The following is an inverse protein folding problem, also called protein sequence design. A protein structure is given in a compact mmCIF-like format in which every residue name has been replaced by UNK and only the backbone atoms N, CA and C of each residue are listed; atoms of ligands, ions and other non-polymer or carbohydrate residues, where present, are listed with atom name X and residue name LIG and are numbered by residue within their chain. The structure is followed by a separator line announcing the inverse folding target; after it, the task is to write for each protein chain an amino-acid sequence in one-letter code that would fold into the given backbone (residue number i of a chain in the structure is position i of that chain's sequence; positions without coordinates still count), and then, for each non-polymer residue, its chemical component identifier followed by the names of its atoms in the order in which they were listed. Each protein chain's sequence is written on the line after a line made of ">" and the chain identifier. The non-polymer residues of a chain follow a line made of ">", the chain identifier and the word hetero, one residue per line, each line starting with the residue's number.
data_IF_421320618754
#
_entry.id   IF_421320618754
#
_cell.length_a   1.000
_cell.length_b   1.000
_cell.length_c   1.000
_cell.angle_alpha   90.00
_cell.angle_beta   90.00
_cell.angle_gamma   90.00
#
_symmetry.space_group_name_H-M   'P 1'
#
loop_
_entity.id
_entity.type
_entity.pdbx_description
1 polymer ?
#
# COMPACT_ATOMS: atom_id res chain seq x y z
N UNK A 1 24.66 -5.40 -57.30
CA UNK A 1 24.49 -6.69 -56.53
C UNK A 1 24.52 -5.96 -54.84
N UNK A 2 25.47 -5.19 -54.52
CA UNK A 2 25.34 -4.47 -53.24
C UNK A 2 24.77 -3.45 -52.87
N UNK A 3 24.26 -2.65 -53.62
CA UNK A 3 22.94 -1.93 -53.18
C UNK A 3 21.81 -2.45 -52.92
N UNK A 4 21.49 -3.39 -53.58
CA UNK A 4 20.11 -3.84 -53.11
C UNK A 4 20.45 -4.42 -51.89
N UNK A 5 20.72 -5.08 -51.15
CA UNK A 5 20.92 -6.25 -49.67
C UNK A 5 21.14 -4.80 -49.00
N UNK A 6 21.53 -3.73 -48.79
CA UNK A 6 21.96 -2.61 -47.71
C UNK A 6 20.79 -1.75 -47.87
N UNK A 7 19.74 -2.00 -48.85
CA UNK A 7 18.42 -0.99 -48.52
C UNK A 7 17.78 -2.18 -47.75
N UNK A 8 17.20 -3.49 -47.61
CA UNK A 8 16.60 -4.44 -47.13
C UNK A 8 16.94 -4.54 -45.71
N UNK A 9 18.29 -4.31 -45.51
CA UNK A 9 18.73 -4.36 -44.01
C UNK A 9 18.44 -3.25 -43.30
N UNK A 10 18.28 -2.30 -43.78
CA UNK A 10 17.72 -0.74 -43.27
C UNK A 10 16.33 -0.90 -43.27
N UNK A 11 15.60 -1.29 -44.22
CA UNK A 11 14.09 -1.48 -44.02
C UNK A 11 13.83 -2.36 -42.79
N UNK A 12 14.34 -3.62 -42.69
CA UNK A 12 14.04 -4.20 -41.64
C UNK A 12 14.38 -3.87 -40.25
N UNK A 13 15.83 -3.21 -40.13
CA UNK A 13 15.81 -2.25 -39.10
C UNK A 13 14.94 -1.00 -38.32
N UNK A 14 14.20 -0.43 -39.56
CA UNK A 14 13.43 0.81 -39.59
C UNK A 14 11.83 0.13 -38.77
N UNK A 15 11.87 -1.55 -39.21
CA UNK A 15 10.16 -2.14 -39.42
C UNK A 15 10.53 -2.53 -37.62
N UNK A 16 12.09 -2.91 -37.23
CA UNK A 16 12.45 -3.54 -35.84
C UNK A 16 11.97 -2.68 -34.81
N UNK A 17 12.71 -0.89 -34.85
CA UNK A 17 12.35 0.21 -34.11
C UNK A 17 10.93 -0.27 -33.78
N UNK A 18 9.54 0.17 -34.92
CA UNK A 18 8.28 0.26 -34.73
C UNK A 18 7.82 -0.74 -33.81
N UNK A 19 8.57 -2.14 -34.42
CA UNK A 19 7.56 -3.16 -33.34
C UNK A 19 8.06 -2.77 -31.63
N UNK A 20 9.40 -2.54 -31.61
CA UNK A 20 9.75 -2.62 -30.27
C UNK A 20 9.18 -1.19 -29.92
N UNK A 21 9.21 -0.49 -30.35
CA UNK A 21 7.95 0.85 -29.83
C UNK A 21 6.33 0.63 -29.23
N UNK A 22 5.97 -0.44 -30.18
CA UNK A 22 5.17 -1.12 -29.97
C UNK A 22 4.82 -2.03 -28.61
N UNK A 23 5.73 -3.01 -28.63
CA UNK A 23 5.83 -3.56 -27.27
C UNK A 23 6.37 -2.82 -26.28
N UNK A 24 7.01 -1.94 -26.33
CA UNK A 24 7.29 -0.98 -24.98
C UNK A 24 5.78 -0.57 -24.64
N UNK A 25 5.17 0.09 -25.38
CA UNK A 25 3.76 1.01 -25.04
C UNK A 25 2.57 -0.35 -24.21
N UNK A 26 2.73 -1.33 -24.80
CA UNK A 26 2.18 -2.82 -24.52
C UNK A 26 2.61 -2.82 -22.87
N UNK A 27 4.12 -3.18 -22.68
CA UNK A 27 4.31 -3.38 -21.57
C UNK A 27 4.18 -2.16 -20.72
N UNK A 28 4.49 -1.16 -20.77
CA UNK A 28 4.09 0.08 -20.02
C UNK A 28 2.90 0.11 -19.66
N UNK A 29 1.90 -0.19 -20.61
CA UNK A 29 0.39 -0.47 -19.82
C UNK A 29 0.58 -1.13 -18.84
N UNK A 30 0.74 -2.42 -19.24
CA UNK A 30 0.66 -3.58 -18.54
C UNK A 30 1.49 -3.55 -16.89
N UNK A 31 2.48 -2.47 -17.12
CA UNK A 31 2.65 -2.26 -15.57
C UNK A 31 1.93 -1.42 -14.88
N UNK A 32 1.57 -0.49 -15.96
CA UNK A 32 0.19 0.39 -14.86
C UNK A 32 -0.80 -0.58 -14.81
N UNK A 33 -1.68 -1.36 -15.58
CA UNK A 33 -2.37 -2.25 -14.65
C UNK A 33 -2.13 -2.55 -13.14
N UNK A 34 -1.07 -3.43 -13.38
CA UNK A 34 -0.45 -4.11 -12.35
C UNK A 34 -0.18 -3.28 -11.02
N UNK A 35 0.51 -2.02 -11.46
CA UNK A 35 0.39 -0.71 -10.21
C UNK A 35 -0.72 -0.48 -9.57
N UNK A 36 -1.90 -0.27 -10.65
CA UNK A 36 -3.11 -0.26 -10.23
C UNK A 36 -3.95 -1.50 -9.91
N UNK A 37 -3.44 -2.96 -9.80
CA UNK A 37 -4.25 -3.29 -9.28
C UNK A 37 -3.90 -4.11 -7.87
N UNK A 38 -2.69 -3.49 -7.80
CA UNK A 38 -1.96 -3.49 -6.11
C UNK A 38 -2.43 -2.60 -5.07
N UNK A 39 -2.68 -1.52 -6.08
CA UNK A 39 -3.46 -0.17 -5.08
C UNK A 39 -5.21 -0.65 -4.79
N UNK A 40 -5.69 -1.71 -5.49
CA UNK A 40 -6.85 -1.80 -5.84
C UNK A 40 -7.69 -2.18 -4.42
N UNK A 41 -8.72 -2.27 -3.76
CA UNK A 41 -9.32 -2.80 -3.29
C UNK A 41 -8.70 -4.93 -2.44
N UNK A 42 -9.55 -5.11 -4.53
CA UNK A 42 -9.21 -6.49 -4.54
C UNK A 42 -7.31 -6.74 -4.14
N UNK A 43 -6.50 -5.96 -4.86
CA UNK A 43 -5.41 -6.33 -4.48
C UNK A 43 -4.58 -6.21 -3.21
N UNK A 44 -5.23 -5.44 -2.49
CA UNK A 44 -4.75 -4.55 -1.27
C UNK A 44 -5.57 -5.88 -0.02
N UNK A 45 -6.28 -6.57 -0.54
CA UNK A 45 -7.01 -7.77 0.41
C UNK A 45 -6.55 -9.31 0.02
N UNK A 46 -5.84 -9.18 -1.34
CA UNK A 46 -5.05 -10.21 -1.72
C UNK A 46 -3.63 -10.28 -0.82
N UNK A 47 -3.45 -12.16 -0.95
CA UNK A 47 -2.97 -12.93 -0.10
C UNK A 47 -1.55 -12.34 0.34
N UNK A 48 -0.43 -12.21 0.66
CA UNK A 48 1.28 -11.95 0.66
C UNK A 48 1.81 -12.76 -0.53
N UNK A 49 1.40 -14.21 -0.63
CA UNK A 49 2.48 -14.75 -1.59
C UNK A 49 1.81 -13.93 -3.11
N UNK A 50 0.62 -13.82 -3.46
CA UNK A 50 0.30 -13.24 -4.57
C UNK A 50 0.95 -11.83 -4.77
N UNK A 51 0.65 -10.91 -3.74
CA UNK A 51 1.44 -9.74 -4.03
C UNK A 51 2.89 -10.06 -4.09
N UNK A 52 3.45 -10.71 -3.31
CA UNK A 52 4.66 -10.63 -3.87
C UNK A 52 5.36 -11.70 -4.84
N UNK A 53 4.68 -12.32 -5.39
CA UNK A 53 5.00 -12.71 -6.41
C UNK A 53 4.78 -11.66 -8.12
N UNK A 54 3.56 -10.83 -7.78
CA UNK A 54 3.54 -9.91 -8.97
C UNK A 54 4.15 -8.64 -8.47
N UNK A 55 5.19 -8.70 -7.36
CA UNK A 55 5.99 -7.35 -6.90
C UNK A 55 7.16 -7.93 -7.95
N UNK A 56 7.24 -8.85 -7.93
CA UNK A 56 8.77 -9.66 -8.47
C UNK A 56 8.63 -9.54 -9.93
N UNK A 57 7.55 -9.80 -10.86
CA UNK A 57 7.22 -9.99 -12.45
C UNK A 57 6.90 -8.67 -12.48
N UNK A 58 7.03 -7.09 -11.35
CA UNK A 58 7.02 -5.75 -11.88
C UNK A 58 8.34 -5.85 -12.28
N UNK A 59 9.23 -5.81 -11.22
CA UNK A 59 10.60 -5.58 -11.38
C UNK A 59 11.53 -6.35 -12.51
N UNK A 60 11.23 -7.60 -13.14
CA UNK A 60 11.26 -8.11 -14.16
C UNK A 60 11.07 -7.45 -15.02
N UNK A 61 9.96 -6.85 -15.01
CA UNK A 61 9.15 -6.29 -16.50
C UNK A 61 9.79 -4.37 -16.44
N UNK A 62 10.29 -4.01 -15.23
CA UNK A 62 10.74 -2.79 -15.40
C UNK A 62 12.70 -2.71 -15.89
N UNK A 63 12.85 -4.15 -15.70
CA UNK A 63 14.08 -4.87 -16.43
C UNK A 63 14.18 -4.40 -17.75
N UNK A 64 12.78 -5.47 -18.25
CA UNK A 64 13.13 -5.50 -19.73
C UNK A 64 12.43 -4.46 -20.55
N UNK A 65 12.03 -3.18 -19.72
CA UNK A 65 11.02 -2.49 -20.36
C UNK A 65 12.37 -1.03 -20.57
N UNK A 66 13.30 -1.41 -19.61
CA UNK A 66 15.22 -0.57 -19.05
C UNK A 66 15.51 -1.23 -20.88
N UNK A 67 15.72 -2.28 -20.96
CA UNK A 67 16.67 -2.52 -22.21
C UNK A 67 15.67 -2.39 -23.55
N UNK A 68 14.39 -2.42 -23.48
CA UNK A 68 13.33 -2.43 -25.25
C UNK A 68 14.04 -0.39 -24.97
N UNK A 69 14.18 0.54 -24.03
CA UNK A 69 14.57 1.74 -23.86
C UNK A 69 15.98 1.79 -25.06
N UNK A 70 16.85 0.96 -24.79
CA UNK A 70 18.09 0.82 -26.25
C UNK A 70 17.74 0.64 -27.05
N UNK A 71 16.51 0.27 -28.03
CA UNK A 71 16.24 0.21 -29.45
C UNK A 71 14.87 1.37 -29.54
N UNK A 72 16.20 2.55 -29.77
CA UNK A 72 14.63 3.71 -29.65
C UNK A 72 15.20 4.79 -30.82
N UNK A 73 16.46 4.43 -31.55
CA UNK A 73 16.76 5.64 -32.76
C UNK A 73 16.48 4.29 -34.20
N UNK A 74 16.21 4.70 -35.67
CA UNK A 74 16.20 4.15 -36.42
C UNK A 74 17.68 4.42 -37.04
N UNK A 75 18.62 3.45 -37.63
CA UNK A 75 20.04 3.62 -37.86
C UNK A 75 20.18 4.65 -39.27
N UNK A 76 21.53 5.45 -38.74
CA UNK A 76 21.25 6.39 -39.40
C UNK A 76 21.87 6.74 -41.31
N UNK A 77 21.55 4.99 -41.64
CA UNK A 77 21.94 4.60 -43.18
C UNK A 77 22.74 3.91 -43.28
N UNK A 78 23.61 2.97 -42.42
CA UNK A 78 24.42 1.97 -42.71
C UNK A 78 24.36 0.89 -41.91
N UNK A 79 24.61 -0.04 -43.08
CA UNK A 79 24.69 -1.56 -42.63
C UNK A 79 24.46 -1.99 -41.19
N UNK A 80 25.66 -1.40 -40.54
CA UNK A 80 26.26 -2.16 -38.83
C UNK A 80 25.68 -1.43 -37.88
N UNK A 81 24.45 -0.26 -38.24
CA UNK A 81 23.89 0.27 -37.39
C UNK A 81 22.49 -0.41 -37.61
N UNK A 82 22.07 -0.90 -39.11
CA UNK A 82 21.04 -1.78 -38.69
C UNK A 82 21.16 -3.16 -38.19
N UNK A 83 22.00 -3.61 -38.31
CA UNK A 83 22.32 -4.84 -37.88
C UNK A 83 22.70 -5.39 -36.53
N UNK A 84 22.98 -4.04 -35.84
CA UNK A 84 23.21 -3.75 -34.46
C UNK A 84 21.51 -3.77 -34.12
N UNK A 85 20.82 -2.87 -34.38
CA UNK A 85 18.95 -2.42 -33.93
C UNK A 85 18.52 -4.09 -34.28
N UNK A 86 18.40 -4.80 -35.44
CA UNK A 86 18.08 -6.23 -35.90
C UNK A 86 18.52 -7.34 -34.53
N UNK A 87 19.99 -7.21 -34.07
CA UNK A 87 20.69 -7.97 -32.90
C UNK A 87 19.79 -8.19 -31.50
N UNK A 88 19.71 -6.23 -31.12
CA UNK A 88 19.00 -6.24 -30.11
C UNK A 88 17.28 -6.23 -29.97
N UNK A 89 16.91 -6.48 -30.95
CA UNK A 89 15.78 -6.44 -31.37
C UNK A 89 15.28 -8.44 -31.14
N UNK A 90 15.64 -8.75 -31.65
CA UNK A 90 15.62 -10.07 -31.67
C UNK A 90 15.75 -10.94 -30.79
N UNK A 91 16.84 -10.65 -29.89
CA UNK A 91 17.14 -10.89 -28.29
C UNK A 91 15.28 -10.17 -27.26
N UNK A 92 14.84 -9.45 -27.70
CA UNK A 92 13.38 -9.11 -27.04
C UNK A 92 12.50 -9.48 -27.92
N UNK A 93 12.43 -10.26 -28.67
CA UNK A 93 11.17 -9.95 -29.84
C UNK A 93 10.24 -11.14 -29.02
N UNK A 94 10.72 -12.23 -28.42
CA UNK A 94 10.40 -13.30 -27.68
C UNK A 94 9.66 -13.18 -25.50
N UNK A 95 10.74 -12.73 -25.74
CA UNK A 95 10.89 -11.75 -23.64
C UNK A 95 10.16 -11.10 -23.64
N UNK A 96 9.85 -10.18 -24.50
CA UNK A 96 9.14 -8.98 -24.33
C UNK A 96 7.36 -9.00 -23.80
N UNK A 97 6.79 -10.09 -24.99
CA UNK A 97 5.21 -10.73 -25.26
C UNK A 97 5.33 -11.94 -23.70
N UNK A 98 6.00 -12.22 -23.34
CA UNK A 98 6.36 -13.47 -22.33
C UNK A 98 6.22 -12.96 -21.07
N UNK A 99 7.22 -11.39 -20.82
CA UNK A 99 6.90 -11.21 -19.56
C UNK A 99 5.43 -10.29 -19.54
N UNK A 100 5.21 -9.63 -20.13
CA UNK A 100 4.14 -9.13 -20.25
C UNK A 100 2.52 -9.41 -19.91
N UNK A 101 2.84 -11.12 -20.87
CA UNK A 101 1.99 -12.11 -20.27
C UNK A 101 1.91 -12.37 -18.88
N UNK A 102 2.85 -12.75 -18.90
CA UNK A 102 3.61 -13.03 -16.83
C UNK A 102 2.86 -12.24 -15.90
N UNK A 103 2.74 -10.84 -16.02
CA UNK A 103 2.80 -9.55 -15.81
C UNK A 103 0.85 -9.74 -15.62
N UNK A 104 0.39 -9.82 -16.52
CA UNK A 104 -0.76 -9.57 -16.85
C UNK A 104 -1.47 -11.06 -15.64
N UNK A 105 -1.20 -12.42 -16.08
CA UNK A 105 -1.63 -13.55 -14.64
C UNK A 105 -1.07 -13.10 -13.39
N UNK A 106 -0.22 -12.99 -12.95
CA UNK A 106 0.01 -12.33 -12.24
C UNK A 106 -0.81 -11.05 -11.40
N UNK A 107 -1.17 -10.47 -12.24
CA UNK A 107 -1.90 -9.41 -11.64
C UNK A 107 -3.82 -10.00 -11.53
N UNK A 108 -3.92 -10.60 -12.78
CA UNK A 108 -5.23 -11.64 -12.40
C UNK A 108 -5.19 -12.53 -10.97
N UNK A 109 -3.67 -12.96 -11.06
CA UNK A 109 -3.76 -13.70 -10.02
C UNK A 109 -4.16 -12.98 -8.16
N UNK A 110 -3.20 -11.77 -7.83
CA UNK A 110 -3.83 -10.49 -7.43
C UNK A 110 -5.45 -10.42 -7.30
N UNK A 111 -5.73 -10.01 -8.20
CA UNK A 111 -7.11 -9.52 -8.19
C UNK A 111 -7.96 -10.31 -7.80
N UNK A 112 -7.96 -12.02 -8.06
CA UNK A 112 -8.83 -13.27 -7.83
C UNK A 112 -8.62 -13.74 -6.19
N UNK A 113 -7.15 -13.62 -6.05
CA UNK A 113 -7.01 -13.85 -4.22
C UNK A 113 -7.96 -12.99 -3.60
N UNK A 114 -7.26 -11.15 -4.04
CA UNK A 114 -8.39 -10.31 -3.35
C UNK A 114 -9.28 -10.46 -3.45
N UNK A 115 -10.48 -10.99 -4.35
CA UNK A 115 -11.65 -11.23 -4.14
C UNK A 115 -12.44 -12.48 -3.50
N UNK A 116 -11.17 -13.46 -3.69
CA UNK A 116 -11.52 -14.61 -2.54
C UNK A 116 -11.54 -14.04 -1.40
N UNK A 117 -10.44 -13.69 -0.45
CA UNK A 117 -10.35 -13.41 0.52
C UNK A 117 -11.30 -12.17 1.37
N UNK A 118 -11.76 -11.52 -0.08
CA UNK A 118 -12.98 -10.54 0.17
C UNK A 118 -14.78 -11.32 0.27
N UNK A 119 -14.65 -12.10 -0.41
CA UNK A 119 -15.55 -13.04 -0.38
C UNK A 119 -15.81 -14.31 0.81
N UNK A 120 -14.77 -14.89 1.14
CA UNK A 120 -14.41 -15.50 2.57
C UNK A 120 -14.97 -14.61 4.28
N UNK A 121 -14.24 -13.75 3.68
CA UNK A 121 -14.95 -12.62 4.97
C UNK A 121 -16.30 -11.76 4.68
N UNK A 122 -16.55 -12.02 3.55
CA UNK A 122 -18.22 -11.58 3.64
C UNK A 122 -19.35 -12.76 4.21
N UNK A 123 -18.86 -14.21 3.58
CA UNK A 123 -19.23 -15.23 4.04
C UNK A 123 -19.36 -15.35 5.78
N UNK A 124 -18.09 -15.19 6.05
CA UNK A 124 -18.07 -15.77 7.71
C UNK A 124 -18.47 -14.65 8.67
N UNK A 125 -18.92 -13.26 7.45
CA UNK A 125 -19.85 -12.01 8.42
C UNK A 125 -21.08 -11.85 8.28
N UNK A 126 -21.58 -13.14 7.39
CA UNK A 126 -22.78 -13.49 7.28
C UNK A 126 -23.71 -14.80 8.00
N UNK A 127 -22.60 -15.39 8.73
CA UNK A 127 -22.78 -16.85 9.48
C UNK A 127 -23.10 -16.24 10.48
N UNK A 128 -24.22 -16.26 11.42
CA UNK A 128 -24.63 -16.27 13.01
C UNK A 128 -24.63 -17.07 13.74
N UNK A 129 -23.91 -18.29 12.87
CA UNK A 129 -24.34 -19.21 14.05
C UNK A 129 -22.89 -20.37 13.47
N UNK A 130 -21.86 -20.46 14.09
CA UNK A 130 -20.79 -21.60 15.01
C UNK A 130 -19.53 -20.57 16.15
N UNK A 131 -20.05 -20.02 16.25
CA UNK A 131 -19.01 -20.39 17.92
C UNK A 131 -18.77 -21.57 18.22
N UNK A 132 -18.09 -22.58 17.46
CA UNK A 132 -17.25 -23.94 17.71
C UNK A 132 -16.06 -23.48 18.85
N UNK A 133 -16.09 -23.81 19.86
CA UNK A 133 -14.94 -24.09 20.42
C UNK A 133 -14.35 -25.30 19.83
N UNK A 134 -12.99 -24.88 19.75
CA UNK A 134 -11.83 -25.92 20.33
C UNK A 134 -10.42 -25.66 19.08
N UNK A 135 -9.43 -24.77 19.33
CA UNK A 135 -7.95 -25.19 19.41
C UNK A 135 -7.10 -24.33 20.75
N UNK A 136 -6.39 -25.61 21.10
CA UNK A 136 -5.70 -25.66 21.97
C UNK A 136 -4.74 -24.55 22.32
N UNK A 137 -4.80 -23.88 23.39
CA UNK A 137 -3.35 -23.04 23.64
C UNK A 137 -2.69 -23.17 24.34
N UNK A 138 -1.81 -24.10 23.17
CA UNK A 138 -0.16 -24.28 23.35
C UNK A 138 0.51 -23.96 22.01
N UNK A 139 0.84 -22.72 21.83
CA UNK A 139 1.92 -22.11 21.64
C UNK A 139 1.80 -20.50 21.22
N UNK A 140 0.86 -19.79 21.81
CA UNK A 140 1.21 -18.07 21.35
C UNK A 140 1.06 -18.38 22.81
N UNK A 141 2.64 -17.78 23.47
CA UNK A 141 2.54 -17.31 24.97
C UNK A 141 1.84 -16.27 25.47
N UNK A 142 0.43 -15.99 26.22
CA UNK A 142 -0.15 -15.33 26.61
C UNK A 142 0.92 -14.20 27.31
N UNK A 143 2.06 -13.33 27.13
CA UNK A 143 2.33 -12.59 28.10
C UNK A 143 1.41 -11.57 27.59
N UNK A 144 0.09 -10.72 28.64
CA UNK A 144 -0.60 -10.02 28.71
C UNK A 144 0.05 -8.92 28.96
N UNK A 145 1.25 -8.63 28.17
CA UNK A 145 2.17 -7.21 27.97
C UNK A 145 2.63 -6.93 26.71
N UNK A 146 2.52 -5.19 26.55
CA UNK A 146 3.25 -5.28 25.27
C UNK A 146 4.71 -4.85 25.23
N UNK A 147 5.64 -5.12 24.36
CA UNK A 147 7.07 -5.39 24.28
C UNK A 147 7.32 -3.35 24.53
N UNK A 148 6.51 -2.47 24.58
CA UNK A 148 7.11 -1.34 24.76
C UNK A 148 6.04 -0.58 25.68
N UNK A 149 6.44 0.17 26.62
CA UNK A 149 5.58 1.20 27.34
C UNK A 149 4.51 1.83 27.13
N UNK A 150 4.68 2.32 25.98
CA UNK A 150 3.51 3.47 25.19
C UNK A 150 2.72 2.66 24.14
N UNK A 151 2.38 0.45 24.63
CA UNK A 151 1.43 -0.14 23.88
C UNK A 151 1.04 -0.51 25.18
N UNK A 152 -0.53 -1.08 25.39
CA UNK A 152 -1.04 -1.86 26.45
C UNK A 152 -1.81 -2.43 25.68
N UNK A 153 -1.61 -3.92 25.96
CA UNK A 153 -2.24 -4.83 25.88
C UNK A 153 -3.85 -5.22 26.08
N UNK A 154 -4.71 -5.45 25.48
CA UNK A 154 -6.15 -5.96 25.88
C UNK A 154 -6.54 -6.79 25.07
N UNK A 155 -7.41 -7.46 25.50
CA UNK A 155 -8.21 -8.46 24.48
C UNK A 155 -9.25 -8.07 23.94
N UNK A 156 -10.10 -6.49 23.92
CA UNK A 156 -10.81 -5.67 23.26
C UNK A 156 -10.12 -4.98 21.88
N UNK A 157 -8.33 -4.92 22.23
CA UNK A 157 -7.77 -4.14 21.09
C UNK A 157 -7.88 -4.84 19.60
N UNK A 158 -8.72 -4.07 18.71
CA UNK A 158 -8.94 -4.62 17.56
C UNK A 158 -9.90 -5.48 17.45
N UNK A 159 -10.97 -5.27 18.63
CA UNK A 159 -12.22 -6.46 18.39
C UNK A 159 -13.57 -5.26 18.79
N UNK A 160 -13.25 -3.82 18.56
CA UNK A 160 -14.41 -3.21 18.71
C UNK A 160 -15.26 -3.44 17.95
N UNK A 161 -16.89 -3.41 18.32
CA UNK A 161 -17.95 -3.69 17.52
C UNK A 161 -18.25 -2.14 16.40
N UNK A 162 -19.28 -2.20 15.21
CA UNK A 162 -19.84 -1.43 14.27
C UNK A 162 -20.30 -0.42 15.13
N UNK A 163 -20.99 -0.67 16.70
CA UNK A 163 -21.70 0.12 18.02
C UNK A 163 -20.86 1.08 18.44
N UNK A 164 -19.58 0.73 18.32
CA UNK A 164 -18.46 1.47 18.88
C UNK A 164 -17.72 2.94 18.11
N UNK A 165 -18.04 2.08 16.92
CA UNK A 165 -16.94 2.80 15.87
C UNK A 165 -18.15 3.67 15.14
N UNK A 166 -17.67 5.09 14.95
CA UNK A 166 -17.92 5.98 13.98
C UNK A 166 -16.87 5.82 12.82
N UNK A 167 -17.83 6.46 11.90
CA UNK A 167 -17.43 6.85 10.23
C UNK A 167 -16.57 8.36 10.71
N UNK A 168 -15.37 8.68 10.18
CA UNK A 168 -14.85 9.60 10.19
C UNK A 168 -15.63 10.53 9.26
N UNK A 169 -16.01 11.58 9.62
CA UNK A 169 -16.89 12.22 8.33
C UNK A 169 -16.19 12.83 6.91
N UNK A 170 -15.10 13.49 6.96
CA UNK A 170 -14.06 13.90 6.17
C UNK A 170 -13.10 12.92 5.38
N UNK A 171 -13.36 11.55 5.90
CA UNK A 171 -12.15 10.36 5.16
C UNK A 171 -13.42 9.27 5.49
N UNK A 172 -13.91 9.20 4.04
CA UNK A 172 -14.82 7.93 4.15
C UNK A 172 -14.10 6.80 4.05
N UNK A 173 -14.61 5.34 4.80
CA UNK A 173 -13.91 3.99 4.94
C UNK A 173 -12.91 4.00 6.25
N UNK A 174 -12.29 5.17 6.75
CA UNK A 174 -11.74 5.02 8.13
C UNK A 174 -12.68 5.13 9.23
N UNK A 175 -12.37 5.01 10.12
CA UNK A 175 -13.07 4.81 11.62
C UNK A 175 -12.25 5.26 12.95
N UNK A 176 -12.96 5.48 13.71
CA UNK A 176 -12.19 5.95 15.14
C UNK A 176 -13.60 5.50 16.28
N UNK A 177 -13.39 5.37 17.13
CA UNK A 177 -14.74 5.63 18.26
C UNK A 177 -15.27 6.74 18.14
N UNK A 178 -16.80 6.32 18.79
CA UNK A 178 -17.81 6.90 18.30
C UNK A 178 -17.56 8.41 19.22
N UNK A 179 -17.34 8.03 20.57
CA UNK A 179 -16.96 8.96 21.62
C UNK A 179 -16.09 10.02 21.19
N UNK A 180 -15.17 9.41 20.39
CA UNK A 180 -13.86 10.94 19.93
C UNK A 180 -14.45 11.63 18.30
N UNK A 181 -15.01 10.48 17.59
CA UNK A 181 -15.68 10.96 16.32
C UNK A 181 -15.49 12.60 16.04
N UNK A 182 -16.84 12.91 17.03
CA UNK A 182 -16.82 14.42 16.59
C UNK A 182 -16.03 15.51 17.14
N UNK A 183 -15.06 15.55 17.54
CA UNK A 183 -14.11 15.69 18.43
C UNK A 183 -12.60 16.29 17.44
N UNK A 184 -12.40 14.73 16.29
CA UNK A 184 -12.00 14.43 15.33
C UNK A 184 -12.12 15.44 14.14
N UNK A 185 -13.89 15.28 14.03
CA UNK A 185 -14.19 16.31 13.46
C UNK A 185 -14.23 18.00 13.40
N UNK A 186 -14.11 18.73 14.41
CA UNK A 186 -13.52 20.06 15.15
C UNK A 186 -12.42 20.14 15.30
N UNK A 187 -11.88 19.62 14.72
CA UNK A 187 -9.97 19.86 14.94
C UNK A 187 -9.90 19.63 13.15
N UNK A 188 -10.49 18.74 12.24
CA UNK A 188 -11.04 18.67 10.86
C UNK A 188 -11.44 20.21 10.62
N UNK A 189 -12.32 20.75 11.27
CA UNK A 189 -13.02 22.01 10.48
C UNK A 189 -11.87 23.13 10.75
N UNK A 190 -11.52 23.05 12.16
CA UNK A 190 -10.38 24.02 12.51
C UNK A 190 -9.10 23.85 11.17
N UNK A 191 -8.61 23.13 11.21
CA UNK A 191 -7.66 22.40 9.97
C UNK A 191 -8.02 22.96 8.60
N UNK A 192 -9.22 22.81 7.91
CA UNK A 192 -10.20 23.60 6.83
C UNK A 192 -9.68 24.90 6.80
N UNK A 193 -10.12 25.64 7.84
CA UNK A 193 -9.90 27.18 8.41
C UNK A 193 -8.81 27.66 8.08
N UNK A 194 -7.56 26.93 8.74
CA UNK A 194 -5.66 27.33 8.31
C UNK A 194 -5.52 26.82 7.04
N UNK A 195 -5.81 25.85 6.19
CA UNK A 195 -5.24 24.99 5.17
C UNK A 195 -6.17 25.06 3.92
N UNK A 196 -7.65 25.10 4.03
CA UNK A 196 -8.02 25.23 2.46
C UNK A 196 -8.53 23.52 2.24
N UNK A 197 -8.25 22.75 2.97
CA UNK A 197 -8.33 21.42 2.72
C UNK A 197 -8.73 20.78 3.91
N UNK A 198 -9.16 19.63 3.89
CA UNK A 198 -9.78 18.53 4.90
C UNK A 198 -8.09 17.84 5.13
N UNK A 199 -8.19 17.26 6.25
CA UNK A 199 -7.15 16.45 6.88
C UNK A 199 -7.39 15.07 5.98
N UNK A 200 -5.58 14.49 5.24
CA UNK A 200 -5.70 13.47 4.84
C UNK A 200 -5.98 12.27 6.07
N UNK A 201 -6.71 11.05 6.45
CA UNK A 201 -6.55 9.85 7.07
C UNK A 201 -5.62 9.02 6.14
N UNK A 202 -4.56 8.53 6.42
CA UNK A 202 -3.69 7.01 6.39
C UNK A 202 -3.93 5.97 6.68
N UNK A 203 -4.43 5.99 7.80
CA UNK A 203 -4.94 4.76 8.84
C UNK A 203 -6.02 5.30 10.41
N UNK A 204 -6.27 4.66 10.64
CA UNK A 204 -7.56 4.56 11.53
C UNK A 204 -7.38 3.66 12.42
N UNK A 205 -9.06 3.12 12.91
CA UNK A 205 -9.08 2.02 13.75
C UNK A 205 -8.37 0.77 12.88
N UNK A 206 -8.05 0.12 13.48
CA UNK A 206 -7.31 -1.10 12.65
C UNK A 206 -7.65 -2.54 13.45
N UNK A 207 -8.15 -3.59 13.12
CA UNK A 207 -9.00 -4.67 13.91
C UNK A 207 -7.59 -5.43 14.41
N UNK A 208 -7.96 -6.72 15.16
CA UNK A 208 -6.94 -7.84 15.18
C UNK A 208 -6.26 -8.49 14.04
N UNK A 209 -7.26 -8.96 13.35
CA UNK A 209 -7.03 -9.69 12.14
C UNK A 209 -5.90 -8.73 11.43
N UNK A 210 -6.46 -7.38 11.09
CA UNK A 210 -5.63 -6.58 10.19
C UNK A 210 -3.94 -6.36 10.99
N UNK A 211 -4.24 -5.96 12.20
CA UNK A 211 -2.78 -6.05 12.98
C UNK A 211 -1.66 -7.42 12.35
N UNK A 212 -2.33 -8.71 13.03
CA UNK A 212 -1.97 -10.33 12.89
C UNK A 212 -1.45 -10.13 11.29
N UNK A 213 -2.36 -9.69 10.19
CA UNK A 213 -1.70 -9.36 8.68
C UNK A 213 -0.34 -9.07 8.60
N UNK A 214 -0.35 -7.26 9.33
CA UNK A 214 0.74 -6.17 9.35
C UNK A 214 2.10 -6.46 10.14
N UNK A 215 1.73 -7.57 11.17
CA UNK A 215 2.97 -8.26 12.35
C UNK A 215 3.78 -8.84 12.00
N UNK A 216 4.71 -8.40 11.88
CA UNK A 216 6.58 -9.11 11.51
C UNK A 216 7.31 -8.70 12.76
N UNK A 217 7.32 -9.85 13.60
CA UNK A 217 8.26 -10.17 14.45
C UNK A 217 9.80 -9.19 14.63
N UNK A 218 9.98 -9.52 13.20
CA UNK A 218 11.57 -8.91 12.69
C UNK A 218 11.31 -7.55 12.41
N UNK A 219 9.82 -6.69 12.34
CA UNK A 219 10.06 -5.00 12.18
C UNK A 219 9.37 -4.73 13.19
N UNK A 220 10.25 -3.44 13.46
CA UNK A 220 9.81 -2.54 15.02
C UNK A 220 8.35 -1.82 14.10
N UNK A 221 7.77 -1.56 13.24
CA UNK A 221 6.81 -0.55 12.75
C UNK A 221 5.56 -1.57 13.02
N UNK A 222 5.08 -2.21 13.47
CA UNK A 222 4.19 -3.33 13.49
C UNK A 222 4.26 -3.68 15.28
N UNK A 223 3.55 -2.96 16.07
CA UNK A 223 2.88 -3.64 17.69
C UNK A 223 2.26 -5.37 17.12
N UNK A 224 3.12 -5.76 17.96
CA UNK A 224 2.22 -7.52 18.28
C UNK A 224 0.31 -7.13 18.08
N UNK A 225 -0.34 -7.83 17.92
CA UNK A 225 -1.73 -8.06 17.83
C UNK A 225 -2.44 -7.70 19.36
N UNK A 226 -3.63 -6.70 19.70
CA UNK A 226 -3.86 -7.09 20.89
C UNK A 226 -2.73 -5.35 21.43
N UNK A 227 -1.91 -5.41 21.25
CA UNK A 227 -0.83 -4.11 21.59
C UNK A 227 -0.96 -3.28 20.25
N UNK A 228 -1.20 -2.76 19.49
CA UNK A 228 -1.32 -1.38 18.34
C UNK A 228 -2.56 -0.43 18.64
N UNK A 229 -2.12 0.70 18.82
CA UNK A 229 -2.30 2.30 19.20
C UNK A 229 -3.68 2.24 18.28
N UNK A 230 -3.83 1.50 16.59
CA UNK A 230 -4.88 1.55 16.31
C UNK A 230 -6.11 0.87 16.72
N UNK A 231 -5.73 -0.26 17.29
CA UNK A 231 -7.26 -1.69 17.87
C UNK A 231 -7.58 -0.84 18.74
N UNK A 232 -7.07 0.56 19.62
CA UNK A 232 -8.04 1.01 20.83
C UNK A 232 -9.03 1.76 19.61
N UNK A 233 -8.99 1.98 18.71
CA UNK A 233 -9.65 3.15 17.82
C UNK A 233 -9.49 4.79 18.24
N UNK A 234 -8.35 4.81 19.04
CA UNK A 234 -8.13 6.27 19.59
C UNK A 234 -7.07 6.47 18.64
N UNK A 235 -6.48 6.09 18.05
CA UNK A 235 -5.27 6.47 16.87
C UNK A 235 -5.59 6.75 15.42
N UNK A 236 -5.10 7.65 14.95
CA UNK A 236 -5.08 8.15 13.48
C UNK A 236 -3.56 8.06 12.64
N UNK A 237 -3.88 8.02 11.70
CA UNK A 237 -2.40 8.37 11.22
C UNK A 237 -2.74 9.70 9.88
N UNK A 238 -2.40 10.56 10.31
CA UNK A 238 -2.32 12.05 9.50
C UNK A 238 -1.47 12.42 8.43
N UNK A 239 -1.94 12.23 7.02
CA UNK A 239 -1.36 12.88 5.60
C UNK A 239 -1.07 14.21 5.25
N UNK A 240 -1.03 14.21 4.33
CA UNK A 240 -1.71 15.52 3.32
C UNK A 240 -0.32 16.41 3.89
N UNK A 241 1.12 16.40 4.23
CA UNK A 241 1.73 17.52 4.94
C UNK A 241 2.46 16.96 6.15
N UNK A 242 1.99 16.25 6.74
CA UNK A 242 1.67 16.34 8.13
C UNK A 242 3.01 15.15 8.36
N UNK A 243 3.18 14.27 7.57
CA UNK A 243 4.19 12.94 7.81
C UNK A 243 5.55 13.83 7.42
N UNK A 244 5.98 14.70 7.34
CA UNK A 244 7.35 15.60 7.64
C UNK A 244 7.27 16.74 8.86
N UNK A 245 8.02 15.98 9.75
CA UNK A 245 8.20 17.07 11.26
C UNK A 245 8.93 18.25 10.61
N UNK A 246 8.38 19.37 11.36
CA UNK A 246 8.79 21.10 11.13
C UNK A 246 7.62 21.14 9.47
N UNK A 247 6.71 20.62 8.87
CA UNK A 247 6.16 20.82 7.92
C UNK A 247 4.86 22.10 9.20
N UNK A 248 4.57 22.98 8.10
CA UNK A 248 3.56 23.61 8.33
C UNK A 248 2.19 23.20 9.08
N UNK A 249 1.46 21.85 8.63
CA UNK A 249 0.73 21.12 8.63
C UNK A 249 0.73 20.20 10.19
N UNK A 250 2.28 20.21 9.95
CA UNK A 250 2.95 19.11 11.74
C UNK A 250 2.47 19.87 12.76
N UNK A 251 3.32 21.57 12.63
CA UNK A 251 3.47 22.53 13.82
C UNK A 251 1.96 23.39 14.09
N UNK A 252 0.89 23.35 12.51
CA UNK A 252 0.22 23.72 13.08
C UNK A 252 -1.08 22.63 14.38
N UNK A 253 -1.11 21.45 14.13
CA UNK A 253 -1.10 20.19 14.68
C UNK A 253 -0.87 20.56 16.04
N UNK A 254 0.57 20.31 16.36
CA UNK A 254 1.18 20.72 17.15
C UNK A 254 0.71 21.60 18.41
N UNK A 255 0.38 22.81 17.40
CA UNK A 255 0.38 23.81 18.39
C UNK A 255 -1.43 23.85 19.40
N UNK A 256 -2.27 23.08 17.99
CA UNK A 256 -4.16 23.37 17.98
C UNK A 256 -4.75 21.97 18.61
N UNK A 257 -4.17 20.61 17.70
CA UNK A 257 -4.68 19.54 18.38
C UNK A 257 -5.46 19.34 19.95
N UNK A 258 -4.31 19.64 20.62
CA UNK A 258 -4.49 18.98 22.40
C UNK A 258 -6.21 19.93 22.63
N UNK A 259 -6.23 20.85 21.87
CA UNK A 259 -7.53 21.74 22.25
C UNK A 259 -8.87 20.91 22.12
N UNK A 260 -8.76 19.81 20.97
CA UNK A 260 -9.53 18.81 20.94
C UNK A 260 -9.72 17.51 20.86
N UNK A 261 -8.50 17.31 22.02
CA UNK A 261 -8.17 16.07 22.76
C UNK A 261 -7.54 15.54 21.79
N UNK A 262 -6.62 15.85 20.76
CA UNK A 262 -6.14 14.78 20.20
C UNK A 262 -4.37 15.55 20.61
N UNK A 263 -3.26 14.53 20.80
CA UNK A 263 -2.06 14.65 20.82
C UNK A 263 -1.18 13.69 19.65
N UNK A 264 -0.04 14.27 19.39
CA UNK A 264 1.32 13.97 19.27
C UNK A 264 1.83 12.79 20.36
N UNK A 265 2.05 11.92 20.84
CA UNK A 265 2.14 11.26 21.60
C UNK A 265 3.77 11.15 21.62
N UNK A 266 4.40 10.73 23.09
CA UNK A 266 5.81 11.42 23.44
C UNK A 266 6.72 10.60 22.88
N UNK A 267 6.50 9.15 22.53
CA UNK A 267 6.88 7.81 21.93
C UNK A 267 7.51 8.70 20.00
N UNK A 268 6.29 9.11 19.69
CA UNK A 268 6.12 9.60 18.41
C UNK A 268 7.05 11.06 18.18
N UNK A 269 7.25 11.80 18.78
CA UNK A 269 8.32 13.23 18.83
C UNK A 269 9.73 13.17 18.10
N UNK A 270 10.05 14.00 17.76
CA UNK A 270 11.59 13.59 16.36
C UNK A 270 12.25 13.28 17.68
N UNK A 271 12.39 13.20 18.96
CA UNK A 271 13.73 12.76 19.82
C UNK A 271 12.91 11.42 20.62
N UNK A 272 11.84 11.01 20.23
CA UNK A 272 10.96 9.72 20.53
C UNK A 272 11.26 8.83 20.77
N UNK A 273 11.10 7.38 20.93
CA UNK A 273 11.78 5.78 20.61
C UNK A 273 11.10 5.31 19.23
N UNK A 274 10.01 6.33 18.72
CA UNK A 274 9.59 5.54 17.58
C UNK A 274 9.32 6.75 16.83
N UNK A 275 9.79 7.59 15.94
CA UNK A 275 9.70 8.81 15.99
C UNK A 275 8.55 8.57 14.47
N UNK A 276 7.43 9.06 14.47
CA UNK A 276 6.61 9.13 13.31
C UNK A 276 5.15 10.08 13.62
N UNK A 277 5.70 11.65 12.75
CA UNK A 277 5.39 12.61 12.48
C UNK A 277 3.85 13.14 12.20
N UNK A 278 3.44 11.61 11.27
CA UNK A 278 2.02 11.19 11.03
C UNK A 278 1.21 11.00 12.12
N UNK A 279 1.24 10.38 13.32
CA UNK A 279 0.88 9.49 14.53
C UNK A 279 0.32 10.62 15.46
N UNK A 280 -1.09 10.25 15.70
CA UNK A 280 -1.38 11.06 16.36
C UNK A 280 -2.75 10.32 17.22
N UNK A 281 -3.43 10.48 18.99
CA UNK A 281 -3.91 10.00 19.72
C UNK A 281 -5.14 10.97 20.58
N UNK A 282 -6.29 10.46 20.40
CA UNK A 282 -6.88 11.05 21.10
C UNK A 282 -6.90 10.66 22.91
N UNK A 283 -6.79 11.76 23.79
CA UNK A 283 -6.97 11.98 24.90
C UNK A 283 -8.28 11.74 25.92
N UNK A 284 -9.35 12.14 25.09
CA UNK A 284 -11.14 11.93 25.04
C UNK A 284 -11.65 10.96 26.32
N UNK A 285 -10.98 9.84 25.79
CA UNK A 285 -11.29 8.71 26.15
C UNK A 285 -10.51 7.47 27.06
N UNK A 286 -10.41 7.10 27.94
CA UNK A 286 -9.53 6.43 28.66
C UNK A 286 -9.21 4.85 27.92
N UNK A 287 -8.10 4.53 27.85
CA UNK A 287 -8.44 3.28 27.13
C UNK A 287 -8.88 2.22 27.98
N UNK A 288 -10.16 2.04 27.21
CA UNK A 288 -10.98 1.00 28.25
C UNK A 288 -10.23 -0.16 28.55
N UNK A 289 -9.61 -0.41 29.79
CA UNK A 289 -9.11 -2.04 30.12
C UNK A 289 -10.16 -2.09 30.84
#
# INVERSE_FOLDING_TARGET
>A
MTAGVSADVVAGAEAAVIESARLRTDLTTALDHARAALKSPDGRAADKAARSALATVIDDAERVATALGAVTTAPSGTVAEAAAVLEASAALDDDVPAVADTLREATDAVIASGRQVRSERAAAAADPGTVTTDTTPDDITPAGTCPEPDQVWSAENGHLSSSELAQIPFAPGHYVRADVAGKLAALNDAYVEQFGVDMTINSSYRTYAEQESLYDPSSKTAAPPGCSNHGTGLAVDIGGGVQAFGSAQYDWLKANAEAYGWVHPPFAEPSGRNPEPWHWQSVLAPNSY
#
